data_IF_437921696379
#
_entry.id   IF_437921696379
#
_cell.length_a   1.000
_cell.length_b   1.000
_cell.length_c   1.000
_cell.angle_alpha   90.00
_cell.angle_beta   90.00
_cell.angle_gamma   90.00
#
_symmetry.space_group_name_H-M   'P 1'
#
loop_
_entity.id
_entity.type
_entity.pdbx_description
1 polymer ?
#
# COMPACT_ATOMS: atom_id res chain seq x y z
N UNK A 1 3.64 5.66 -15.25
CA UNK A 1 3.67 4.98 -13.92
C UNK A 1 2.15 4.02 -13.34
N UNK A 2 2.46 2.82 -13.53
CA UNK A 2 1.21 2.17 -13.50
C UNK A 2 0.95 2.14 -12.18
N UNK A 3 -0.53 2.63 -12.30
CA UNK A 3 -1.38 2.87 -11.06
C UNK A 3 -1.98 1.65 -10.32
N UNK A 4 -1.26 1.56 -8.94
CA UNK A 4 -1.74 0.90 -8.24
C UNK A 4 -3.12 0.75 -7.72
N UNK A 5 -4.34 1.47 -8.71
CA UNK A 5 -5.60 1.34 -8.36
C UNK A 5 -6.54 0.53 -8.23
N UNK A 6 -5.86 -0.83 -8.56
CA UNK A 6 -6.52 -1.72 -9.13
C UNK A 6 -6.37 -3.17 -8.19
N UNK A 7 -5.58 -2.56 -6.95
CA UNK A 7 -4.97 -3.87 -6.27
C UNK A 7 -6.91 -4.83 -5.96
N UNK A 8 -7.02 -5.90 -6.37
CA UNK A 8 -7.91 -6.67 -5.62
C UNK A 8 -7.30 -8.09 -4.99
N UNK A 9 -8.20 -8.54 -5.19
CA UNK A 9 -8.20 -9.50 -4.05
C UNK A 9 -7.04 -9.95 -2.77
N UNK A 10 -7.04 -8.83 -1.57
CA UNK A 10 -5.99 -8.58 -0.61
C UNK A 10 -5.91 -9.47 0.38
N UNK A 11 -5.09 -10.30 0.58
CA UNK A 11 -4.91 -10.87 1.90
C UNK A 11 -4.10 -10.16 3.01
N UNK A 12 -4.57 -10.51 4.07
CA UNK A 12 -3.93 -9.26 5.17
C UNK A 12 -3.69 -9.82 6.05
N UNK A 13 -2.72 -9.52 6.73
CA UNK A 13 -1.83 -10.13 8.30
C UNK A 13 -1.62 -11.86 7.70
N UNK A 14 -1.14 -12.31 6.65
CA UNK A 14 -0.97 -13.83 6.02
C UNK A 14 -0.24 -14.67 7.51
N UNK A 15 -0.71 -15.56 8.12
CA UNK A 15 0.22 -16.36 9.19
C UNK A 15 1.42 -16.93 8.46
N UNK A 16 2.97 -16.62 8.88
CA UNK A 16 3.73 -17.47 8.40
C UNK A 16 4.48 -18.73 8.20
N UNK A 17 4.34 -19.81 7.62
CA UNK A 17 4.72 -19.80 6.79
C UNK A 17 3.52 -19.70 5.87
N UNK A 18 2.89 -19.10 4.83
CA UNK A 18 1.52 -18.34 3.93
C UNK A 18 2.12 -19.24 2.46
N UNK A 19 0.59 -20.34 2.37
CA UNK A 19 0.71 -20.94 1.22
C UNK A 19 -0.42 -20.80 0.78
N UNK A 20 -0.96 -19.95 -0.50
CA UNK A 20 -2.10 -19.46 -0.91
C UNK A 20 -2.39 -20.07 -2.42
N UNK A 21 -3.36 -19.86 -2.91
CA UNK A 21 -3.74 -20.09 -4.54
C UNK A 21 -4.51 -18.82 -5.04
N UNK A 22 -3.71 -18.64 -6.02
CA UNK A 22 -3.61 -16.88 -6.58
C UNK A 22 -5.14 -16.83 -7.39
N UNK A 23 -5.86 -16.15 -7.33
CA UNK A 23 -7.32 -16.19 -7.73
C UNK A 23 -7.49 -16.50 -9.28
N UNK A 24 -6.40 -15.60 -9.85
CA UNK A 24 -6.74 -15.45 -11.38
C UNK A 24 -5.41 -15.84 -11.82
N UNK A 25 -5.33 -16.04 -13.52
CA UNK A 25 -3.73 -16.51 -13.89
C UNK A 25 -3.12 -15.14 -14.34
N UNK A 26 -1.35 -15.32 -14.13
CA UNK A 26 -0.82 -14.69 -14.22
C UNK A 26 -0.70 -13.81 -15.44
N UNK A 27 -1.11 -13.15 -16.21
CA UNK A 27 -1.15 -12.87 -17.20
C UNK A 27 -0.59 -11.58 -17.43
N UNK A 28 1.11 -11.12 -18.66
CA UNK A 28 1.61 -9.80 -18.95
C UNK A 28 0.92 -8.69 -18.08
N UNK A 29 1.30 -7.78 -17.32
CA UNK A 29 0.70 -6.78 -16.69
C UNK A 29 0.22 -6.70 -15.86
N UNK A 30 0.04 -7.89 -14.84
CA UNK A 30 -0.10 -8.21 -13.82
C UNK A 30 0.53 -7.92 -12.59
N UNK A 31 0.20 -7.59 -12.07
CA UNK A 31 1.18 -7.01 -10.64
C UNK A 31 0.90 -8.02 -8.93
N UNK A 32 2.08 -8.00 -8.72
CA UNK A 32 1.96 -9.01 -7.46
C UNK A 32 2.46 -7.74 -6.25
N UNK A 33 1.42 -7.26 -5.25
CA UNK A 33 1.97 -6.07 -4.13
C UNK A 33 1.99 -7.11 -2.90
N UNK A 34 3.68 -6.99 -2.17
CA UNK A 34 3.78 -7.71 -1.27
C UNK A 34 3.96 -6.40 0.01
N UNK A 35 3.58 -6.43 0.88
CA UNK A 35 3.80 -5.60 1.82
C UNK A 35 4.35 -6.14 3.41
N UNK A 36 5.43 -5.56 3.79
CA UNK A 36 5.61 -5.90 5.39
C UNK A 36 7.04 -5.62 6.21
N UNK A 37 7.08 -6.39 6.77
CA UNK A 37 8.57 -5.66 8.10
C UNK A 37 9.68 -6.82 7.59
N UNK A 38 10.56 -6.87 8.06
CA UNK A 38 11.88 -7.63 8.28
C UNK A 38 12.25 -7.66 9.59
N UNK A 39 11.90 -8.85 10.45
CA UNK A 39 12.23 -8.95 12.04
C UNK A 39 13.60 -8.75 11.94
N UNK A 40 14.04 -8.01 13.33
CA UNK A 40 15.86 -8.05 13.78
C UNK A 40 16.17 -8.80 13.39
N UNK A 41 15.76 -10.38 13.69
CA UNK A 41 16.81 -11.73 13.92
C UNK A 41 16.34 -12.48 13.02
N UNK A 42 15.83 -11.93 11.55
CA UNK A 42 15.87 -12.57 10.08
C UNK A 42 16.85 -12.81 9.91
N UNK A 43 17.61 -14.05 9.33
CA UNK A 43 18.46 -14.79 8.48
C UNK A 43 17.94 -14.58 6.95
N UNK A 44 16.55 -15.17 6.36
CA UNK A 44 16.19 -14.90 5.04
C UNK A 44 15.03 -14.92 5.28
N UNK A 45 13.95 -14.71 4.43
CA UNK A 45 12.73 -15.03 3.99
C UNK A 45 12.86 -15.17 2.60
N UNK A 46 11.75 -16.04 1.71
CA UNK A 46 10.95 -15.62 0.38
C UNK A 46 9.94 -15.75 0.02
N UNK A 47 9.62 -15.41 -1.15
CA UNK A 47 8.49 -15.83 -2.12
C UNK A 47 8.53 -16.24 -2.96
N UNK A 48 7.81 -17.51 -3.11
CA UNK A 48 7.54 -18.54 -3.82
C UNK A 48 6.42 -18.22 -4.92
N UNK A 49 6.28 -18.08 -6.45
CA UNK A 49 5.53 -18.62 -7.03
C UNK A 49 5.56 -19.39 -7.66
N UNK A 50 4.59 -20.81 -7.29
CA UNK A 50 4.67 -22.01 -7.46
C UNK A 50 3.23 -22.88 -8.56
N UNK A 51 3.89 -23.93 -8.75
CA UNK A 51 2.84 -24.61 -10.02
C UNK A 51 2.60 -25.47 -8.82
N UNK A 52 1.38 -25.56 -8.23
CA UNK A 52 0.66 -25.99 -7.03
C UNK A 52 1.51 -25.49 -5.69
N UNK A 53 0.84 -26.84 -5.15
CA UNK A 53 1.02 -26.87 -3.13
C UNK A 53 1.78 -28.05 -2.87
N UNK A 54 1.99 -28.77 -3.64
CA UNK A 54 2.45 -30.33 -3.45
C UNK A 54 3.52 -29.88 -2.46
N UNK A 55 4.03 -30.80 -1.65
CA UNK A 55 4.92 -31.20 -0.15
C UNK A 55 5.99 -32.30 -0.75
N UNK A 56 5.27 -33.35 -1.78
CA UNK A 56 5.90 -34.82 -2.10
C UNK A 56 5.25 -34.93 -2.91
N UNK A 57 5.65 -34.85 -4.32
CA UNK A 57 7.15 -34.20 -4.57
C UNK A 57 6.57 -32.60 -4.57
N UNK A 58 7.55 -31.88 -4.17
CA UNK A 58 7.44 -30.91 -4.06
C UNK A 58 7.35 -30.01 -4.90
N UNK A 59 6.15 -29.14 -4.98
CA UNK A 59 5.29 -28.30 -6.30
C UNK A 59 7.09 -27.52 -6.98
N UNK A 60 6.72 -27.53 -8.17
CA UNK A 60 7.81 -26.81 -9.10
C UNK A 60 7.46 -24.69 -8.44
N UNK A 61 8.61 -24.35 -8.43
CA UNK A 61 8.74 -22.92 -7.89
C UNK A 61 8.99 -22.21 -9.26
N UNK A 62 8.55 -21.76 -10.05
CA UNK A 62 8.29 -20.93 -11.05
C UNK A 62 9.71 -19.46 -10.66
N UNK A 63 8.97 -18.87 -9.88
CA UNK A 63 9.77 -17.77 -9.50
C UNK A 63 10.28 -17.87 -7.79
N UNK A 64 11.85 -18.29 -7.72
CA UNK A 64 12.27 -18.13 -6.49
C UNK A 64 12.98 -16.77 -5.97
N UNK A 65 12.22 -15.69 -4.78
CA UNK A 65 12.70 -14.62 -4.56
C UNK A 65 12.75 -14.53 -3.06
N UNK A 66 14.44 -14.53 -2.96
CA UNK A 66 14.72 -14.86 -1.38
C UNK A 66 16.19 -14.19 -1.09
N UNK A 67 15.26 -13.05 -0.31
CA UNK A 67 16.00 -11.68 0.24
C UNK A 67 17.10 -12.72 1.50
N UNK A 68 18.44 -12.37 1.83
CA UNK A 68 19.49 -13.26 2.65
C UNK A 68 19.95 -12.07 3.25
N UNK A 69 19.86 -12.26 4.86
CA UNK A 69 20.62 -11.40 5.51
C UNK A 69 22.22 -11.94 6.33
N UNK A 70 23.10 -11.87 5.49
CA UNK A 70 24.13 -12.92 5.91
C UNK A 70 25.26 -11.60 5.90
N UNK A 71 26.59 -12.20 5.97
CA UNK A 71 27.83 -11.48 6.27
C UNK A 71 27.89 -10.32 4.47
N UNK A 72 27.39 -10.63 3.09
CA UNK A 72 26.88 -10.39 2.75
C UNK A 72 25.83 -10.14 2.01
N UNK A 73 24.73 -9.51 2.23
CA UNK A 73 23.34 -9.07 1.89
C UNK A 73 23.07 -9.32 0.45
N UNK A 74 21.77 -9.99 -0.04
CA UNK A 74 21.07 -10.10 -1.55
C UNK A 74 19.86 -10.67 -1.50
N UNK A 75 19.89 -10.53 -2.92
CA UNK A 75 18.46 -11.39 -3.04
C UNK A 75 18.98 -12.35 -4.17
N UNK A 76 18.53 -14.17 -3.37
CA UNK A 76 18.62 -14.75 -4.74
C UNK A 76 17.62 -15.17 -5.04
N UNK A 77 17.64 -15.20 -6.82
CA UNK A 77 16.36 -15.74 -7.62
C UNK A 77 17.10 -16.88 -8.15
N UNK A 78 15.63 -17.91 -8.43
CA UNK A 78 16.11 -19.31 -8.98
C UNK A 78 14.58 -19.83 -9.60
N UNK A 79 14.89 -21.11 -10.29
CA UNK A 79 13.88 -22.10 -10.13
C UNK A 79 13.67 -23.12 -10.06
N UNK A 80 13.02 -23.86 -9.02
CA UNK A 80 12.86 -25.07 -8.93
C UNK A 80 12.08 -25.87 -10.06
N UNK A 81 12.67 -26.80 -10.37
CA UNK A 81 11.94 -28.30 -11.41
C UNK A 81 12.18 -29.23 -11.13
N UNK A 82 11.01 -30.07 -10.79
CA UNK A 82 11.19 -31.47 -10.19
C UNK A 82 12.21 -31.37 -9.36
N UNK A 83 12.06 -31.13 -8.14
CA UNK A 83 12.56 -31.10 -6.98
C UNK A 83 14.29 -30.36 -7.35
N UNK A 84 14.50 -30.16 -8.07
CA UNK A 84 16.04 -29.28 -8.54
C UNK A 84 16.18 -28.34 -8.85
N UNK A 85 16.77 -27.17 -8.24
CA UNK A 85 17.34 -26.02 -8.39
C UNK A 85 17.78 -25.74 -9.58
N UNK A 86 17.46 -24.86 -10.58
CA UNK A 86 18.55 -24.14 -11.57
C UNK A 86 19.90 -23.35 -11.40
N UNK A 87 20.18 -22.28 -11.89
CA UNK A 87 21.01 -21.91 -11.96
C UNK A 87 19.96 -20.46 -11.06
N UNK A 88 21.49 -20.09 -9.74
CA UNK A 88 21.23 -18.82 -9.20
C UNK A 88 21.47 -17.43 -9.69
N UNK A 89 20.53 -16.75 -9.94
CA UNK A 89 20.81 -15.32 -10.22
C UNK A 89 20.92 -14.28 -9.16
N UNK A 90 22.04 -13.81 -8.93
CA UNK A 90 22.52 -12.82 -7.13
C UNK A 90 22.16 -10.92 -7.55
N UNK A 91 21.46 -11.11 -7.07
CA UNK A 91 21.12 -9.22 -6.52
C UNK A 91 22.00 -8.75 -5.21
N UNK A 92 23.06 -8.05 -5.52
CA UNK A 92 23.94 -7.46 -4.32
C UNK A 92 23.63 -5.64 -3.84
N UNK A 93 23.00 -5.48 -4.96
CA UNK A 93 21.97 -3.91 -4.31
C UNK A 93 20.93 -4.40 -3.52
N UNK A 94 20.93 -4.61 -1.94
CA UNK A 94 19.78 -4.92 -1.12
C UNK A 94 19.09 -4.05 -0.80
N UNK A 95 17.59 -3.64 -1.32
CA UNK A 95 16.54 -2.43 -0.23
C UNK A 95 16.23 -3.22 0.84
N UNK A 96 16.19 -4.41 1.16
CA UNK A 96 15.56 -4.82 2.21
C UNK A 96 16.63 -5.17 3.48
N UNK A 97 16.18 -3.96 4.64
CA UNK A 97 16.85 -3.83 5.81
C UNK A 97 16.29 -4.69 7.35
N UNK A 98 17.54 -5.32 8.17
CA UNK A 98 16.57 -5.49 9.33
C UNK A 98 15.36 -4.40 10.04
N UNK A 99 14.39 -4.75 10.75
CA UNK A 99 13.64 -3.90 11.47
C UNK A 99 12.92 -2.80 10.66
N UNK A 100 12.78 -3.00 9.00
CA UNK A 100 12.06 -1.83 8.01
C UNK A 100 11.03 -2.66 7.70
N UNK A 101 9.96 -1.73 7.39
CA UNK A 101 9.03 -2.51 6.26
C UNK A 101 9.82 -2.09 4.72
N UNK A 102 8.70 -2.86 3.61
CA UNK A 102 8.81 -2.57 2.59
C UNK A 102 7.41 -2.75 1.69
N UNK A 103 7.77 -2.31 0.68
CA UNK A 103 6.68 -2.86 -0.62
C UNK A 103 7.76 -3.21 -1.68
N UNK A 104 7.01 -4.67 -1.93
CA UNK A 104 7.62 -5.57 -3.02
C UNK A 104 6.17 -5.27 -4.52
N UNK A 105 7.09 -4.86 -5.14
CA UNK A 105 6.15 -4.81 -6.58
C UNK A 105 6.64 -5.78 -7.18
N UNK A 106 6.15 -6.99 -7.82
CA UNK A 106 6.33 -8.12 -9.04
C UNK A 106 5.76 -7.77 -10.23
N UNK A 107 5.94 -7.19 -10.81
CA UNK A 107 5.58 -7.01 -12.53
C UNK A 107 5.31 -8.73 -13.39
N UNK A 108 4.50 -9.04 -13.96
CA UNK A 108 4.64 -9.74 -14.99
C UNK A 108 4.90 -9.87 -16.03
N UNK A 109 5.71 -9.50 -16.64
CA UNK A 109 5.90 -9.88 -18.23
C UNK A 109 6.12 -10.49 -19.34
N UNK A 110 6.00 -10.56 -20.65
CA UNK A 110 5.46 -11.42 -21.65
C UNK A 110 6.58 -12.54 -21.38
N UNK A 111 8.29 -11.92 -21.07
CA UNK A 111 9.53 -12.78 -21.19
C UNK A 111 10.27 -12.76 -19.90
N UNK A 112 9.52 -12.22 -18.85
CA UNK A 112 9.99 -11.71 -17.17
C UNK A 112 9.25 -11.52 -16.30
N UNK A 113 9.28 -11.60 -15.22
CA UNK A 113 9.28 -10.98 -13.74
C UNK A 113 10.21 -9.70 -13.74
N UNK A 114 9.75 -8.33 -13.58
CA UNK A 114 9.97 -6.97 -13.04
C UNK A 114 9.78 -6.81 -11.46
N UNK A 115 10.97 -6.84 -10.77
CA UNK A 115 10.61 -6.26 -9.20
C UNK A 115 11.04 -5.04 -8.80
N UNK A 116 9.91 -4.24 -8.33
CA UNK A 116 10.94 -2.96 -7.33
C UNK A 116 10.30 -3.02 -5.92
N UNK A 117 11.30 -2.22 -5.01
CA UNK A 117 11.03 -2.44 -4.03
C UNK A 117 11.16 -1.17 -3.50
N UNK A 118 10.52 -0.87 -2.62
CA UNK A 118 10.28 0.65 -2.45
C UNK A 118 10.12 1.68 -3.32
N UNK A 119 9.25 1.58 -4.20
CA UNK A 119 9.19 1.82 -5.54
C UNK A 119 10.48 2.01 -6.34
N UNK A 120 11.54 1.53 -6.36
CA UNK A 120 12.96 1.61 -6.55
C UNK A 120 13.22 0.32 -7.46
N UNK A 121 13.50 0.59 -8.93
CA UNK A 121 13.82 -1.46 -9.30
C UNK A 121 14.47 -1.53 -8.77
N UNK A 122 14.62 -3.01 -8.93
CA UNK A 122 15.88 -3.76 -8.32
C UNK A 122 16.18 -4.80 -8.61
N UNK A 123 15.46 -5.92 -9.64
CA UNK A 123 16.00 -6.65 -10.53
C UNK A 123 14.74 -7.39 -11.26
N UNK A 124 15.16 -7.83 -12.70
CA UNK A 124 15.04 -8.74 -13.56
C UNK A 124 15.10 -9.81 -13.53
N UNK A 125 13.91 -10.95 -13.85
CA UNK A 125 14.51 -12.55 -13.38
C UNK A 125 13.69 -12.78 -15.03
N UNK A 126 13.94 -13.59 -15.84
CA UNK A 126 13.56 -14.24 -16.79
C UNK A 126 12.81 -15.05 -16.93
N UNK A 127 11.62 -15.86 -17.36
CA UNK A 127 10.89 -16.43 -17.11
C UNK A 127 11.84 -18.05 -17.52
N UNK A 128 11.98 -19.21 -16.67
CA UNK A 128 12.89 -20.60 -17.31
C UNK A 128 11.28 -21.68 -17.02
N UNK A 129 10.70 -21.12 -16.57
CA UNK A 129 9.10 -21.80 -17.04
C UNK A 129 7.92 -20.68 -17.26
N UNK A 130 7.17 -21.71 -18.04
CA UNK A 130 5.54 -20.43 -18.33
C UNK A 130 5.07 -20.36 -17.30
N UNK A 131 4.97 -18.82 -17.39
CA UNK A 131 4.45 -17.97 -16.13
C UNK A 131 2.67 -18.45 -15.65
N UNK A 132 2.00 -18.95 -16.89
CA UNK A 132 0.55 -19.67 -16.89
C UNK A 132 1.04 -21.13 -16.14
N UNK A 133 1.74 -21.68 -15.63
CA UNK A 133 1.40 -22.47 -14.70
C UNK A 133 1.56 -22.06 -13.44
N UNK A 134 1.42 -21.19 -12.93
CA UNK A 134 1.80 -20.32 -11.48
C UNK A 134 0.26 -20.24 -11.79
N UNK A 135 -0.01 -21.00 -10.07
CA UNK A 135 -1.50 -20.90 -9.43
C UNK A 135 -1.32 -20.78 -7.66
N UNK A 136 -0.30 -20.34 -7.31
CA UNK A 136 -0.13 -20.84 -5.92
C UNK A 136 1.07 -19.32 -5.46
N UNK A 137 0.82 -18.84 -3.97
CA UNK A 137 1.91 -18.15 -3.74
C UNK A 137 2.18 -18.24 -2.30
N UNK A 138 3.48 -18.85 -2.57
CA UNK A 138 4.56 -19.02 -0.76
C UNK A 138 4.81 -17.99 -0.49
N UNK A 139 4.81 -17.78 0.46
CA UNK A 139 5.95 -17.26 1.73
C UNK A 139 6.59 -18.13 2.77
N UNK A 140 7.47 -18.16 2.73
CA UNK A 140 8.35 -18.44 4.14
C UNK A 140 9.99 -17.54 4.61
N UNK A 141 9.70 -18.34 5.66
CA UNK A 141 11.38 -18.01 6.53
C UNK A 141 10.47 -16.55 7.39
N UNK A 142 11.87 -15.92 8.14
CA UNK A 142 11.82 -15.02 8.52
C UNK A 142 10.92 -13.24 8.27
N UNK A 143 10.07 -13.45 8.14
CA UNK A 143 9.07 -11.81 7.80
C UNK A 143 7.95 -11.99 8.47
N UNK A 144 7.86 -10.49 8.11
CA UNK A 144 6.17 -10.15 8.60
C UNK A 144 5.31 -9.55 7.24
N UNK A 145 4.42 -10.26 6.84
CA UNK A 145 3.55 -9.64 5.91
C UNK A 145 2.24 -9.24 6.47
N UNK A 146 2.15 -8.13 6.08
CA UNK A 146 1.22 -6.61 5.97
C UNK A 146 -0.21 -7.14 5.25
N UNK A 147 0.66 -7.55 4.19
CA UNK A 147 -0.84 -7.80 2.64
C UNK A 147 -0.05 -8.07 2.02
N UNK A 148 -0.92 -8.80 1.04
CA UNK A 148 -0.39 -9.36 -0.31
C UNK A 148 -1.86 -9.17 -1.20
N UNK A 149 -1.74 -8.17 -2.12
CA UNK A 149 -2.53 -8.21 -3.57
C UNK A 149 -2.38 -8.14 -4.41
N UNK A 150 -3.38 -8.45 -5.52
CA UNK A 150 -3.21 -8.36 -6.57
C UNK A 150 -3.90 -7.57 -7.70
N UNK A 151 -3.12 -7.19 -8.92
CA UNK A 151 -3.96 -6.18 -10.24
C UNK A 151 -3.84 -7.21 -11.43
N UNK A 152 -4.78 -7.96 -11.95
CA UNK A 152 -5.06 -8.66 -12.97
C UNK A 152 -5.17 -7.36 -14.39
N UNK A 153 -4.56 -8.21 -15.79
CA UNK A 153 -5.08 -7.15 -16.84
C UNK A 153 -6.22 -7.34 -17.19
N UNK A 154 -7.08 -8.41 -16.55
CA UNK A 154 -8.58 -8.13 -16.93
C UNK A 154 -9.18 -7.01 -15.87
N UNK A 155 -8.53 -6.67 -15.00
CA UNK A 155 -8.55 -5.10 -14.48
C UNK A 155 -8.40 -3.66 -14.92
N UNK A 156 -7.28 -4.05 -16.01
CA UNK A 156 -6.56 -3.18 -16.41
C UNK A 156 -7.78 -2.82 -17.71
N UNK A 157 -8.27 -3.82 -18.46
CA UNK A 157 -9.10 -3.38 -19.31
C UNK A 157 -10.58 -2.97 -18.96
N UNK A 158 -10.72 -3.56 -17.83
CA UNK A 158 -12.11 -2.70 -17.29
C UNK A 158 -11.77 -1.11 -16.78
N UNK A 159 -10.86 -0.73 -16.45
CA UNK A 159 -9.91 0.94 -15.96
C UNK A 159 -9.75 1.78 -17.30
N UNK A 160 -10.00 1.07 -18.29
CA UNK A 160 -10.12 1.78 -19.81
C UNK A 160 -11.20 2.42 -19.63
N UNK A 161 -12.38 2.90 -18.78
CA UNK A 161 -12.93 3.84 -18.72
C UNK A 161 -13.41 4.77 -18.20
N UNK A 162 -11.91 4.87 -17.45
CA UNK A 162 -11.43 6.02 -16.17
C UNK A 162 -10.50 6.29 -16.26
N UNK A 163 -9.82 7.04 -17.44
CA UNK A 163 -8.38 7.59 -16.66
C UNK A 163 -8.58 9.09 -17.76
N UNK A 164 -8.91 10.17 -17.17
CA UNK A 164 -8.87 11.49 -17.79
C UNK A 164 -8.17 12.76 -16.64
N UNK A 165 -7.32 13.27 -16.65
CA UNK A 165 -6.99 14.63 -17.07
C UNK A 165 -6.69 15.12 -15.76
N UNK A 166 -5.64 15.39 -15.08
CA UNK A 166 -5.75 16.53 -13.68
C UNK A 166 -5.85 17.94 -14.52
N UNK A 167 -6.71 18.54 -14.40
CA UNK A 167 -6.63 19.95 -14.70
C UNK A 167 -6.26 20.89 -13.71
N UNK A 168 -5.23 20.77 -13.76
CA UNK A 168 -3.62 21.91 -12.43
C UNK A 168 -4.60 23.44 -13.00
N UNK A 169 -4.94 24.36 -11.91
CA UNK A 169 -5.24 25.32 -12.32
C UNK A 169 -4.16 26.06 -12.24
N UNK A 170 -3.75 26.09 -13.44
CA UNK A 170 -2.66 27.86 -13.71
C UNK A 170 -2.02 27.45 -14.92
N UNK A 171 -1.93 28.57 -15.71
CA UNK A 171 -1.33 28.65 -17.29
C UNK A 171 0.30 28.49 -17.08
N UNK A 172 0.19 27.70 -18.18
CA UNK A 172 1.27 28.50 -18.98
C UNK A 172 2.54 27.28 -19.22
N UNK A 173 2.98 26.40 -20.27
CA UNK A 173 4.19 25.69 -20.61
C UNK A 173 4.74 24.44 -20.24
N UNK A 174 4.25 23.82 -20.90
CA UNK A 174 4.96 22.19 -20.46
C UNK A 174 6.36 22.16 -21.60
N UNK A 175 7.47 21.31 -21.30
CA UNK A 175 7.96 20.25 -21.38
C UNK A 175 8.85 19.34 -20.58
N UNK A 176 8.07 17.68 -20.43
CA UNK A 176 8.92 16.38 -20.43
C UNK A 176 8.79 15.84 -19.04
N UNK A 177 8.19 15.22 -18.91
CA UNK A 177 9.02 13.65 -18.13
C UNK A 177 9.48 13.47 -16.74
N UNK A 178 8.66 14.20 -16.10
CA UNK A 178 9.27 13.61 -14.79
C UNK A 178 8.15 13.47 -13.63
N UNK A 179 8.53 12.46 -12.78
CA UNK A 179 7.81 12.26 -11.71
C UNK A 179 6.74 13.32 -11.03
N UNK A 180 5.67 13.73 -11.18
CA UNK A 180 5.37 14.41 -10.49
C UNK A 180 5.28 14.13 -9.11
N UNK A 181 6.21 14.61 -8.20
CA UNK A 181 6.45 14.73 -7.14
C UNK A 181 5.47 15.48 -6.11
N UNK A 182 4.18 14.87 -5.98
CA UNK A 182 3.89 15.87 -4.88
C UNK A 182 4.39 16.10 -3.82
N UNK A 183 4.02 17.51 -3.75
CA UNK A 183 4.75 18.80 -2.78
C UNK A 183 3.94 19.09 -2.07
N UNK A 184 4.25 19.41 -0.62
CA UNK A 184 3.60 19.52 0.45
C UNK A 184 3.83 21.06 1.01
N UNK A 185 2.72 21.57 1.17
CA UNK A 185 1.45 21.03 1.35
C UNK A 185 0.70 21.01 0.14
N UNK A 186 0.22 19.30 0.74
CA UNK A 186 -0.76 18.95 -0.91
C UNK A 186 -2.27 19.49 -0.20
N UNK A 187 -2.82 20.12 -1.11
CA UNK A 187 -4.19 20.36 -1.01
C UNK A 187 -5.00 20.07 -2.70
N UNK A 188 -5.89 18.81 -2.65
CA UNK A 188 -6.53 18.92 -3.77
C UNK A 188 -8.25 18.53 -3.59
N UNK A 189 -9.25 19.10 -4.40
CA UNK A 189 -10.60 19.01 -3.77
C UNK A 189 -10.90 17.54 -4.25
N UNK A 190 -11.91 17.06 -3.75
CA UNK A 190 -12.71 15.70 -3.74
C UNK A 190 -13.57 15.64 -5.01
N UNK A 191 -13.33 15.07 -5.64
CA UNK A 191 -14.14 14.59 -7.23
C UNK A 191 -15.69 14.52 -6.93
N UNK A 192 -15.47 14.02 -5.81
CA UNK A 192 -17.00 13.51 -5.23
C UNK A 192 -16.87 14.06 -3.68
N UNK A 193 -18.03 14.73 -3.32
CA UNK A 193 -18.37 14.95 -2.02
C UNK A 193 -18.48 13.79 -1.08
N UNK A 194 -18.30 14.02 0.12
CA UNK A 194 -17.67 13.25 1.32
C UNK A 194 -19.42 12.69 1.48
N UNK A 195 -19.25 11.45 2.01
CA UNK A 195 -20.46 10.91 2.56
C UNK A 195 -20.36 9.30 2.61
N UNK A 196 -21.44 8.73 3.30
CA UNK A 196 -21.41 7.25 3.98
C UNK A 196 -20.73 6.29 3.07
N UNK A 197 -19.96 5.73 3.26
CA UNK A 197 -19.33 4.90 2.00
C UNK A 197 -17.87 4.79 1.32
N UNK A 198 -17.91 6.51 1.25
CA UNK A 198 -16.71 7.27 0.92
C UNK A 198 -15.48 6.67 1.44
N UNK A 199 -14.39 6.46 0.52
CA UNK A 199 -12.78 5.99 1.05
C UNK A 199 -11.93 7.26 0.72
N UNK A 200 -11.25 7.67 1.15
CA UNK A 200 -9.85 8.69 1.39
C UNK A 200 -8.38 7.96 1.49
N UNK A 201 -7.66 7.49 0.41
CA UNK A 201 -6.70 6.40 0.75
C UNK A 201 -5.04 7.41 0.56
N UNK A 202 -4.68 7.55 1.64
CA UNK A 202 -2.86 8.48 1.66
C UNK A 202 -2.40 7.14 1.72
N UNK A 203 -1.04 7.36 0.73
CA UNK A 203 0.07 6.57 0.97
C UNK A 203 1.39 7.03 1.02
N UNK A 204 2.43 7.26 1.72
CA UNK A 204 3.13 7.82 2.36
C UNK A 204 4.46 7.32 2.80
N UNK A 205 5.64 7.80 2.87
CA UNK A 205 7.01 7.64 3.70
C UNK A 205 6.92 8.54 4.67
N UNK A 206 7.01 8.45 6.03
CA UNK A 206 7.50 9.11 7.18
C UNK A 206 8.89 9.69 7.00
N UNK A 207 9.42 10.97 7.17
CA UNK A 207 10.47 11.12 6.98
C UNK A 207 11.08 10.86 8.68
N UNK A 208 12.12 10.66 7.88
CA UNK A 208 13.71 10.26 8.83
C UNK A 208 13.38 10.91 10.32
N UNK A 209 13.50 12.17 10.47
CA UNK A 209 13.35 13.07 11.60
C UNK A 209 12.18 13.87 11.89
N UNK A 210 10.92 12.98 11.42
CA UNK A 210 9.30 13.69 11.48
C UNK A 210 9.21 13.52 12.76
N UNK A 211 8.54 15.20 13.58
CA UNK A 211 7.65 15.47 14.24
C UNK A 211 6.57 15.23 14.51
N UNK A 212 5.67 15.41 13.20
CA UNK A 212 4.83 14.98 12.79
C UNK A 212 4.16 15.41 11.82
N UNK A 213 2.84 15.04 11.11
CA UNK A 213 2.08 15.60 9.87
C UNK A 213 0.39 15.91 9.91
N UNK A 214 -0.34 16.29 9.26
CA UNK A 214 -1.63 16.18 9.26
C UNK A 214 -2.19 16.11 8.10
N UNK A 215 -3.61 15.61 8.24
CA UNK A 215 -4.63 15.18 6.90
C UNK A 215 -5.76 15.28 7.23
N UNK A 216 -6.21 16.48 6.76
CA UNK A 216 -7.51 17.62 6.73
C UNK A 216 -8.68 17.02 5.61
N UNK A 217 -9.99 16.79 6.24
CA UNK A 217 -11.11 16.86 5.54
C UNK A 217 -12.28 17.85 5.95
N UNK A 218 -11.72 18.68 4.90
CA UNK A 218 -12.47 20.26 4.57
C UNK A 218 -13.79 20.36 4.23
N UNK A 219 -14.28 21.28 4.73
CA UNK A 219 -15.31 21.80 4.14
C UNK A 219 -15.22 22.81 2.95
N UNK A 220 -15.25 23.29 1.97
CA UNK A 220 -14.31 24.06 1.02
C UNK A 220 -15.37 25.32 0.96
N UNK A 221 -16.41 25.28 1.40
CA UNK A 221 -17.77 26.18 1.71
C UNK A 221 -17.03 27.14 2.79
N UNK A 222 -17.21 26.55 4.15
CA UNK A 222 -16.85 26.68 4.86
C UNK A 222 -15.77 27.23 5.38
N UNK A 223 -14.62 26.57 5.07
CA UNK A 223 -13.45 26.49 5.73
C UNK A 223 -13.08 25.62 6.83
N UNK A 224 -14.33 25.34 7.32
CA UNK A 224 -13.99 24.10 8.53
C UNK A 224 -13.72 22.99 8.40
N UNK A 225 -12.15 22.65 9.56
CA UNK A 225 -12.01 21.08 9.22
C UNK A 225 -12.93 20.56 9.71
N UNK A 226 -13.38 19.67 9.17
CA UNK A 226 -14.62 18.20 9.43
C UNK A 226 -14.06 17.19 10.42
N UNK A 227 -12.50 16.71 9.84
CA UNK A 227 -11.86 16.12 10.63
C UNK A 227 -10.13 16.49 10.49
N UNK A 228 -9.70 16.52 11.75
CA UNK A 228 -8.17 16.83 11.38
C UNK A 228 -7.36 15.42 12.14
N UNK A 229 -6.33 15.06 11.61
CA UNK A 229 -5.90 13.73 11.66
C UNK A 229 -4.47 14.08 12.09
N UNK A 230 -3.84 14.51 12.90
CA UNK A 230 -2.59 14.90 13.53
C UNK A 230 -1.81 13.53 14.32
N UNK A 231 -0.67 12.90 13.40
CA UNK A 231 0.21 11.95 14.26
C UNK A 231 0.91 12.90 14.55
N UNK A 232 1.54 12.72 16.07
CA UNK A 232 2.70 13.13 16.50
C UNK A 232 3.64 12.65 17.00
N UNK A 233 5.32 12.31 16.20
CA UNK A 233 5.55 11.28 16.18
C UNK A 233 6.79 11.36 17.57
N UNK A 234 6.87 12.88 17.56
CA UNK A 234 7.73 13.17 19.29
C UNK A 234 7.33 12.58 20.27
N UNK A 235 5.52 12.26 20.25
CA UNK A 235 5.09 12.02 21.66
C UNK A 235 4.21 11.17 21.73
N UNK A 236 4.41 10.39 20.52
CA UNK A 236 3.36 9.31 20.10
C UNK A 236 2.03 9.13 20.29
N UNK A 237 1.74 10.38 19.81
CA UNK A 237 0.12 10.51 19.80
C UNK A 237 -0.54 11.02 18.65
N UNK A 238 -1.41 10.35 18.46
CA UNK A 238 -2.86 10.12 17.38
C UNK A 238 -3.76 11.31 17.50
N UNK A 239 -3.24 12.51 17.48
CA UNK A 239 -4.41 13.61 17.89
C UNK A 239 -5.55 13.51 17.29
N UNK A 240 -6.53 13.93 17.01
CA UNK A 240 -8.17 14.13 15.99
C UNK A 240 -8.86 15.17 16.53
N UNK A 241 -9.32 16.35 15.79
CA UNK A 241 -10.34 17.07 16.29
C UNK A 241 -10.79 17.98 15.12
N UNK A 242 -11.50 18.42 15.14
CA UNK A 242 -12.41 19.45 14.85
C UNK A 242 -11.98 21.08 14.35
N UNK A 243 -12.30 22.02 13.60
CA UNK A 243 -12.23 23.00 13.50
C UNK A 243 -13.16 23.41 12.78
N UNK A 244 -13.91 24.11 14.17
CA UNK A 244 -15.65 24.50 13.33
C UNK A 244 -15.57 25.70 14.32
N UNK A 245 -16.57 26.65 13.29
CA UNK A 245 -16.48 28.14 13.65
C UNK A 245 -15.58 28.92 13.86
N UNK A 246 -14.39 28.60 13.25
CA UNK A 246 -13.01 29.20 13.99
C UNK A 246 -12.57 29.38 15.45
N UNK A 247 -13.11 27.93 15.42
CA UNK A 247 -12.68 27.40 16.79
C UNK A 247 -12.36 25.81 16.73
N UNK A 248 -10.92 25.81 17.50
CA UNK A 248 -10.62 23.77 18.00
C UNK A 248 -11.82 23.57 18.90
N UNK A 249 -12.18 22.20 18.85
CA UNK A 249 -12.79 21.15 20.10
C UNK A 249 -12.03 21.14 20.60
N UNK A 250 -12.35 19.93 21.06
CA UNK A 250 -11.96 18.91 22.19
C UNK A 250 -10.98 18.41 21.55
N UNK A 251 -9.83 17.45 21.59
CA UNK A 251 -8.93 17.02 21.22
C UNK A 251 -9.46 15.37 21.93
N UNK A 252 -9.55 14.67 20.70
CA UNK A 252 -9.54 13.10 20.95
C UNK A 252 -8.15 12.48 20.83
N UNK A 253 -7.57 11.57 21.91
CA UNK A 253 -6.16 10.87 21.52
C UNK A 253 -5.82 9.28 22.28
N UNK A 254 -6.99 8.94 22.79
CA UNK A 254 -6.92 7.56 22.72
C UNK A 254 -6.82 6.51 22.05
N UNK A 255 -6.27 5.69 21.37
CA UNK A 255 -5.48 5.17 20.57
C UNK A 255 -4.63 3.45 21.23
N UNK A 256 -5.05 2.69 20.50
CA UNK A 256 -4.50 1.12 21.54
C UNK A 256 -3.16 1.08 21.29
N UNK A 257 -2.32 1.72 20.63
CA UNK A 257 -0.85 1.78 19.35
C UNK A 257 -0.97 2.89 18.45
N UNK A 258 0.33 3.59 18.87
CA UNK A 258 0.95 4.21 17.85
C UNK A 258 1.29 3.59 16.41
N UNK A 259 0.80 4.07 15.43
CA UNK A 259 0.65 3.57 14.29
C UNK A 259 2.04 3.78 13.05
N UNK A 260 2.59 5.10 13.41
CA UNK A 260 3.39 5.29 12.51
C UNK A 260 5.36 5.55 13.32
N UNK A 261 6.15 5.53 12.52
CA UNK A 261 7.56 5.60 13.01
C UNK A 261 8.03 6.26 11.96
N UNK A 262 9.49 6.66 12.18
CA UNK A 262 9.95 7.59 11.43
C UNK A 262 10.39 6.93 10.04
N UNK A 263 10.78 7.25 8.94
CA UNK A 263 11.70 6.25 7.58
C UNK A 263 10.47 4.98 7.68
N UNK A 264 9.33 5.32 8.30
CA UNK A 264 8.57 4.10 7.84
C UNK A 264 6.96 4.48 6.46
N UNK A 265 7.52 3.48 5.66
CA UNK A 265 6.34 3.51 4.71
C UNK A 265 4.94 3.37 5.34
N UNK A 266 3.39 3.64 4.93
CA UNK A 266 2.05 3.58 5.20
C UNK A 266 1.35 4.08 4.66
N UNK A 267 0.46 2.88 4.66
CA UNK A 267 -1.21 3.30 3.96
C UNK A 267 -2.44 3.71 4.76
N UNK A 268 -2.72 5.08 4.93
CA UNK A 268 -3.70 5.81 5.18
C UNK A 268 -5.42 5.31 5.59
N UNK A 269 -5.93 4.67 5.42
CA UNK A 269 -7.61 4.58 5.23
C UNK A 269 -8.57 5.27 6.22
N UNK A 270 -9.20 6.34 5.27
CA UNK A 270 -9.98 7.46 6.16
C UNK A 270 -11.47 6.99 5.89
N UNK A 271 -12.55 5.89 6.00
CA UNK A 271 -13.39 5.61 5.69
C UNK A 271 -14.66 6.36 6.47
N UNK A 272 -15.57 6.69 5.60
CA UNK A 272 -16.58 7.71 6.04
C UNK A 272 -17.86 6.54 6.02
N UNK A 273 -18.29 6.43 7.27
CA UNK A 273 -19.55 5.96 7.85
C UNK A 273 -20.87 6.95 8.20
N UNK A 274 -22.16 6.11 8.55
CA UNK A 274 -23.34 7.16 8.39
C UNK A 274 -22.95 7.93 9.84
N UNK A 275 -22.28 7.06 11.12
CA UNK A 275 -21.64 8.23 12.15
C UNK A 275 -20.88 8.53 12.64
N UNK A 276 -19.76 7.90 12.31
CA UNK A 276 -18.11 8.45 12.31
C UNK A 276 -17.36 7.96 11.07
N UNK A 277 -16.13 8.90 10.99
CA UNK A 277 -15.18 8.41 10.22
C UNK A 277 -14.63 6.79 10.91
N UNK A 278 -14.02 6.06 10.40
CA UNK A 278 -13.07 5.24 10.44
C UNK A 278 -11.53 5.53 10.29
N UNK A 279 -10.65 4.96 10.55
CA UNK A 279 -9.17 5.07 10.23
C UNK A 279 -8.21 4.01 10.64
N UNK A 280 -7.77 3.25 9.49
CA UNK A 280 -6.87 2.25 9.60
C UNK A 280 -5.42 2.60 9.07
N UNK A 281 -4.81 1.99 9.15
CA UNK A 281 -3.39 2.36 9.27
C UNK A 281 -2.73 1.18 8.53
N UNK A 282 -2.26 0.59 7.33
CA UNK A 282 -1.46 -0.55 7.36
C UNK A 282 -2.39 -1.61 7.46
N UNK A 283 -3.16 -1.92 6.84
CA UNK A 283 -4.69 -2.73 7.38
C UNK A 283 -4.98 -2.92 8.30
N UNK A 284 -4.54 -2.12 9.21
CA UNK A 284 -4.86 -2.45 11.06
C UNK A 284 -5.91 -1.33 11.15
N UNK A 285 -7.33 -1.49 12.08
CA UNK A 285 -7.90 -0.64 12.33
C UNK A 285 -7.30 0.33 13.59
N UNK A 286 -7.34 1.29 13.44
CA UNK A 286 -6.25 2.58 14.57
C UNK A 286 -7.46 2.99 15.39
N UNK A 287 -8.43 3.88 14.97
CA UNK A 287 -9.91 4.71 15.32
C UNK A 287 -10.77 5.28 14.81
N UNK A 288 -12.03 5.04 15.75
CA UNK A 288 -12.98 5.79 14.99
C UNK A 288 -13.23 6.94 15.09
N UNK A 289 -13.72 8.09 14.40
CA UNK A 289 -14.11 9.66 14.99
C UNK A 289 -15.34 10.56 14.52
N UNK A 290 -16.45 10.62 16.01
CA UNK A 290 -17.54 10.32 15.39
C UNK A 290 -18.17 12.12 14.72
N UNK A 291 -18.57 11.76 13.59
CA UNK A 291 -19.21 13.15 13.14
C UNK A 291 -18.80 14.48 13.74
N UNK A 292 -18.61 15.47 14.07
CA UNK A 292 -18.72 16.70 14.60
C UNK A 292 -19.73 17.58 13.25
N UNK A 293 -18.91 17.67 12.25
CA UNK A 293 -19.70 18.16 11.32
C UNK A 293 -20.62 17.54 10.38
N UNK A 294 -21.61 17.51 10.50
CA UNK A 294 -22.50 17.05 9.88
C UNK A 294 -22.58 17.14 8.52
N UNK A 295 -22.77 17.76 8.04
CA UNK A 295 -23.18 18.23 6.46
C UNK A 295 -22.16 17.37 5.48
N UNK A 296 -21.94 16.37 5.82
CA UNK A 296 -20.50 15.39 4.95
C UNK A 296 -20.42 15.87 3.64
N UNK A 297 -21.62 15.96 2.49
CA UNK A 297 -21.50 16.60 1.30
C UNK A 297 -20.40 17.80 1.39
N UNK A 298 -20.65 19.06 2.10
CA UNK A 298 -20.07 19.94 2.15
C UNK A 298 -18.66 19.39 2.34
N UNK A 299 -18.24 18.31 2.73
CA UNK A 299 -16.47 18.31 2.72
C UNK A 299 -16.38 17.70 1.83
N UNK A 300 -15.17 18.43 0.82
CA UNK A 300 -15.02 18.65 -0.79
C UNK A 300 -13.24 18.88 -1.05
N UNK A 301 -13.09 18.98 0.19
CA UNK A 301 -11.20 19.55 0.42
C UNK A 301 -10.40 18.49 1.07
N UNK A 302 -9.37 18.17 0.70
CA UNK A 302 -8.27 17.31 1.57
C UNK A 302 -6.84 18.15 1.28
N UNK A 303 -6.74 18.30 2.60
CA UNK A 303 -5.14 19.02 2.76
C UNK A 303 -4.10 17.90 3.45
N UNK A 304 -3.23 18.04 3.31
CA UNK A 304 -1.62 17.14 4.05
C UNK A 304 -0.87 18.20 3.89
N UNK A 305 -0.41 17.88 5.45
CA UNK A 305 1.13 18.76 5.52
C UNK A 305 2.29 18.43 6.27
N UNK A 306 2.91 18.54 6.43
CA UNK A 306 3.80 18.31 7.68
C UNK A 306 5.04 16.97 7.02
N UNK A 307 6.17 16.21 7.83
CA UNK A 307 7.06 15.71 8.12
C UNK A 307 6.97 14.48 7.73
N UNK A 308 6.41 13.82 5.95
CA UNK A 308 6.03 13.18 4.83
C UNK A 308 6.59 13.17 3.71
N UNK A 309 6.74 12.35 2.77
CA UNK A 309 6.75 11.95 1.61
C UNK A 309 5.59 11.36 1.40
N UNK A 310 4.44 12.17 0.54
CA UNK A 310 3.52 11.87 0.04
C UNK A 310 3.64 11.41 -1.19
N UNK A 311 3.45 9.75 -1.57
CA UNK A 311 3.35 9.00 -2.55
C UNK A 311 1.93 8.99 -3.60
N UNK A 312 1.19 8.95 -2.93
CA UNK A 312 -0.48 8.44 -3.63
C UNK A 312 -1.61 9.07 -2.75
N UNK A 313 -2.20 9.08 -3.49
CA UNK A 313 -3.96 10.22 -3.14
C UNK A 313 -4.78 9.19 -4.12
N UNK A 314 -6.18 8.66 -2.89
CA UNK A 314 -7.16 8.28 -3.69
C UNK A 314 -8.21 8.49 -3.03
N UNK A 315 -9.72 8.28 -4.00
CA UNK A 315 -10.98 8.40 -4.10
C UNK A 315 -11.50 7.24 -4.25
N UNK A 316 -12.25 6.80 -3.25
CA UNK A 316 -13.50 5.63 -4.22
C UNK A 316 -14.51 5.87 -3.39
N UNK A 317 -15.33 5.21 -3.70
CA UNK A 317 -17.12 5.12 -3.82
C UNK A 317 -17.20 3.67 -3.48
N UNK A 318 -18.22 2.94 -2.84
CA UNK A 318 -18.39 1.75 -2.68
C UNK A 318 -18.82 1.10 -4.00
N UNK A 319 -18.41 0.29 -4.78
CA UNK A 319 -18.59 0.06 -6.35
C UNK A 319 -17.77 -1.41 -6.33
N UNK A 320 -16.34 -1.61 -6.11
CA UNK A 320 -15.77 -2.53 -6.39
C UNK A 320 -14.93 -3.18 -4.58
N UNK A 321 -14.74 -4.17 -4.65
CA UNK A 321 -14.08 -4.74 -3.80
C UNK A 321 -14.35 -4.88 -2.19
N UNK A 322 -15.23 -3.92 -1.52
CA UNK A 322 -15.74 -3.58 0.02
C UNK A 322 -16.21 -4.51 0.98
N UNK A 323 -16.22 -5.93 0.26
CA UNK A 323 -16.74 -7.32 1.22
C UNK A 323 -15.47 -7.20 2.70
N UNK A 324 -14.19 -6.89 2.11
CA UNK A 324 -12.94 -7.27 3.27
C UNK A 324 -12.98 -5.60 3.57
N UNK A 325 -13.32 -4.54 3.51
CA UNK A 325 -12.91 -3.28 4.09
C UNK A 325 -13.73 -2.75 5.04
N UNK A 326 -14.67 -3.17 5.50
CA UNK A 326 -15.98 -3.35 6.38
C UNK A 326 -15.23 -3.93 7.40
N UNK A 327 -14.61 -5.39 6.88
CA UNK A 327 -14.01 -5.97 8.03
C UNK A 327 -13.26 -5.49 8.91
N UNK A 328 -12.39 -4.54 8.48
CA UNK A 328 -10.90 -3.70 8.54
C UNK A 328 -11.90 -2.83 9.64
N UNK A 329 -12.82 -2.49 10.33
CA UNK A 329 -14.06 -1.40 10.94
C UNK A 329 -14.57 -1.94 11.15
N UNK A 330 -14.78 -3.36 11.74
CA UNK A 330 -15.75 -3.79 12.81
C UNK A 330 -15.55 -4.69 13.99
N UNK A 331 -13.91 -4.35 14.20
CA UNK A 331 -13.47 -4.46 15.61
C UNK A 331 -12.66 -4.12 16.47
#
# INVERSE_FOLDING_TARGET
MLSLNNIQNVIYNPIIPYVGTIPEQLEPGTLIVIRGHVPGDSDRFQVDLQSGSSVNPRADVVFHFNPRFKRTNCIVCNTLKNEKWGREEITYDMPFRKEKSFEIVMMVLKDKFQVAVNGKHTLLYAHRISPEKIDTLGIYGKVSIHSVGFSFSSDLRSAQASTLEVAVLNGEDVPSAGMSQFTLPFVARLNSSMGPGRTVVIKGEVNAKAKGFNVDLISGKSKDIALHLNPRLNSKAFIRNSFLQESWGEEERNITCFPFSPGMYFEMIIYCDVKEFKVAVNGVHSLEYKHRFKELPSIDTLEIDGDIQLLEVRYTHQGLGMTQLLNHLSH
#
